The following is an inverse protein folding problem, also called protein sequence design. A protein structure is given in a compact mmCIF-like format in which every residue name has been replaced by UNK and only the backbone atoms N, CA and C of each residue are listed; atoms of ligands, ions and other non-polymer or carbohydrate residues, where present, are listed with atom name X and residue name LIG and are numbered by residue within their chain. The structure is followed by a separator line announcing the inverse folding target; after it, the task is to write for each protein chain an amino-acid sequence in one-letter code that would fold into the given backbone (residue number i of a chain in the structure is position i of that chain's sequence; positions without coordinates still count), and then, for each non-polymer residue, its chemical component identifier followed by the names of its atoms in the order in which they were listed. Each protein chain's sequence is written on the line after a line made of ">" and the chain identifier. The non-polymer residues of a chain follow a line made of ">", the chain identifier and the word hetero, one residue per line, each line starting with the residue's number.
data_IF_657928379873
#
_entry.id   IF_657928379873
#
_cell.length_a   1.000
_cell.length_b   1.000
_cell.length_c   1.000
_cell.angle_alpha   90.00
_cell.angle_beta   90.00
_cell.angle_gamma   90.00
#
_symmetry.space_group_name_H-M   'P 1'
#
loop_
_entity.id
_entity.type
_entity.pdbx_description
1 polymer ?
#
# COMPACT_ATOMS: atom_id res chain seq x y z
N UNK A 1 -25.31 -1.20 -3.91
CA UNK A 1 -24.18 -1.51 -4.75
C UNK A 1 -23.53 -2.65 -3.68
N UNK A 2 -23.72 -3.98 -3.89
CA UNK A 2 -23.14 -4.09 -2.96
C UNK A 2 -21.29 -5.38 -3.16
N UNK A 3 -20.33 -4.85 -2.39
CA UNK A 3 -19.01 -5.39 -3.34
C UNK A 3 -19.02 -6.58 -2.26
N UNK A 4 -18.88 -8.18 -3.17
CA UNK A 4 -18.45 -9.59 -2.23
C UNK A 4 -17.57 -9.16 -1.60
N UNK A 5 -17.51 -9.53 -0.21
CA UNK A 5 -16.44 -9.51 1.09
C UNK A 5 -14.94 -9.54 0.69
N UNK A 6 -14.64 -10.39 -0.74
CA UNK A 6 -13.28 -10.49 -1.30
C UNK A 6 -13.20 -9.87 -2.29
N UNK A 7 -13.79 -8.83 -2.98
CA UNK A 7 -13.56 -7.47 -3.59
C UNK A 7 -13.10 -6.38 -2.75
N UNK A 8 -14.06 -6.64 -1.88
CA UNK A 8 -13.29 -5.46 -0.34
C UNK A 8 -12.25 -5.65 -0.25
N UNK A 9 -11.89 -6.48 0.80
CA UNK A 9 -10.37 -7.30 0.82
C UNK A 9 -9.48 -6.53 -0.56
N UNK A 10 -9.75 -6.75 -1.26
CA UNK A 10 -8.84 -6.69 -2.61
C UNK A 10 -9.20 -5.03 -2.91
N UNK A 11 -9.54 -4.73 -2.53
CA UNK A 11 -9.76 -3.10 -2.97
C UNK A 11 -8.98 -2.59 -1.49
N UNK A 12 -9.40 -2.65 -0.38
CA UNK A 12 -8.51 -2.61 0.49
C UNK A 12 -7.06 -2.93 0.90
N UNK A 13 -6.48 -3.93 0.25
CA UNK A 13 -5.20 -3.82 -0.26
C UNK A 13 -4.67 -3.04 -1.20
N UNK A 14 -5.17 -2.52 -2.31
CA UNK A 14 -4.41 -1.87 -3.18
C UNK A 14 -4.65 -0.58 -2.73
N UNK A 15 -5.03 0.21 -1.70
CA UNK A 15 -5.61 1.15 -0.87
C UNK A 15 -3.93 1.45 0.25
N UNK A 16 -3.70 0.28 0.22
CA UNK A 16 -2.64 0.50 1.43
C UNK A 16 -0.97 0.13 0.68
N UNK A 17 -0.60 1.81 0.85
CA UNK A 17 0.52 2.24 -0.05
C UNK A 17 2.10 1.37 0.44
N UNK A 18 2.22 0.68 1.53
CA UNK A 18 3.16 -0.64 2.39
C UNK A 18 3.29 -2.21 2.02
N UNK A 19 1.92 -2.30 0.69
CA UNK A 19 2.01 -3.94 0.13
C UNK A 19 1.74 -3.44 -1.26
N UNK A 20 1.19 -2.16 -1.57
CA UNK A 20 1.10 -1.57 -3.48
C UNK A 20 1.54 -0.72 -3.50
N UNK A 21 3.14 -0.15 -3.80
CA UNK A 21 3.08 1.11 -3.90
C UNK A 21 2.57 2.16 -5.16
N UNK A 22 2.31 2.97 -5.14
CA UNK A 22 1.85 3.85 -6.24
C UNK A 22 1.78 3.68 -7.57
N UNK A 23 3.53 3.58 -7.64
CA UNK A 23 3.56 3.08 -9.04
C UNK A 23 2.74 1.83 -9.60
N UNK A 24 3.18 0.76 -8.94
CA UNK A 24 2.77 -0.50 -8.94
C UNK A 24 1.08 -0.37 -8.96
N UNK A 25 0.45 0.49 -7.86
CA UNK A 25 -1.16 0.28 -7.99
C UNK A 25 -1.49 1.31 -9.54
N UNK A 26 -1.07 1.88 -10.11
CA UNK A 26 -1.56 2.78 -11.07
C UNK A 26 -1.12 1.31 -12.20
N UNK A 27 -0.12 0.97 -12.43
CA UNK A 27 0.13 -0.14 -13.29
C UNK A 27 -0.85 -1.00 -13.28
N UNK A 28 -0.94 -1.78 -12.01
CA UNK A 28 -2.41 -2.65 -12.02
C UNK A 28 -3.62 -2.21 -12.21
N UNK A 29 -3.92 -0.81 -11.85
CA UNK A 29 -5.47 -0.41 -12.34
C UNK A 29 -5.65 -0.51 -14.12
N UNK A 30 -4.21 -0.04 -14.63
CA UNK A 30 -4.14 -0.08 -16.16
C UNK A 30 -4.28 -1.52 -16.50
N UNK A 31 -3.66 -2.45 -15.91
CA UNK A 31 -3.10 -3.55 -16.68
C UNK A 31 -4.84 -4.10 -16.45
N UNK A 32 -5.07 -4.34 -15.13
CA UNK A 32 -6.78 -4.67 -15.62
C UNK A 32 -7.87 -4.21 -16.26
N UNK A 33 -7.57 -3.05 -16.49
CA UNK A 33 -8.52 -2.16 -17.93
C UNK A 33 -8.02 -2.68 -19.03
N UNK A 34 -6.80 -2.69 -19.27
CA UNK A 34 -6.12 -3.72 -20.32
C UNK A 34 -6.87 -5.51 -20.65
N UNK A 35 -6.16 -6.18 -19.62
CA UNK A 35 -7.15 -7.21 -19.61
C UNK A 35 -8.60 -7.37 -19.86
N UNK A 36 -9.11 -6.39 -19.35
CA UNK A 36 -11.29 -6.62 -19.61
C UNK A 36 -11.20 -5.71 -20.83
N UNK A 37 -10.62 -5.00 -21.39
CA UNK A 37 -10.96 -4.39 -22.45
C UNK A 37 -10.54 -4.36 -23.91
N UNK A 38 -9.29 -5.70 -23.91
CA UNK A 38 -8.02 -5.77 -25.04
C UNK A 38 -8.48 -7.15 -24.90
N UNK A 39 -8.77 -7.98 -23.94
CA UNK A 39 -8.87 -9.38 -24.03
C UNK A 39 -7.49 -10.23 -23.93
N UNK A 40 -6.39 -9.17 -23.01
CA UNK A 40 -5.00 -10.02 -22.76
C UNK A 40 -4.88 -10.68 -22.04
N UNK A 41 -4.36 -12.12 -21.68
CA UNK A 41 -4.02 -12.85 -20.80
C UNK A 41 -3.35 -11.89 -19.45
N UNK A 42 -3.46 -12.83 -18.82
CA UNK A 42 -3.20 -12.56 -17.31
C UNK A 42 -1.65 -12.26 -17.11
N UNK A 43 -0.85 -12.86 -18.18
CA UNK A 43 0.02 -13.08 -18.31
C UNK A 43 1.33 -11.81 -18.40
N UNK A 44 0.51 -10.42 -18.66
CA UNK A 44 0.80 -9.53 -18.86
C UNK A 44 0.90 -8.61 -16.97
N UNK A 45 0.30 -9.30 -16.45
CA UNK A 45 1.07 -8.90 -14.85
C UNK A 45 2.25 -9.43 -14.67
N UNK A 46 2.94 -10.11 -14.86
CA UNK A 46 3.61 -11.37 -14.80
C UNK A 46 5.08 -11.01 -15.35
N UNK A 47 4.76 -10.17 -16.33
CA UNK A 47 6.10 -9.20 -17.76
C UNK A 47 6.16 -8.00 -16.79
N UNK A 48 5.48 -7.51 -15.88
CA UNK A 48 5.53 -5.99 -15.65
C UNK A 48 6.51 -6.19 -15.12
N UNK A 49 7.60 -5.04 -14.56
CA UNK A 49 9.06 -4.63 -13.64
C UNK A 49 8.70 -3.99 -12.64
N UNK A 50 7.26 -2.99 -12.75
CA UNK A 50 6.78 -2.62 -11.58
C UNK A 50 6.09 -3.59 -10.56
N UNK A 51 5.43 -4.54 -11.13
CA UNK A 51 4.50 -5.45 -10.11
C UNK A 51 5.55 -6.53 -9.51
N UNK A 52 6.55 -6.72 -10.12
CA UNK A 52 7.43 -7.62 -9.49
C UNK A 52 7.74 -7.44 -8.00
N UNK A 53 7.65 -5.81 -7.70
CA UNK A 53 7.85 -5.62 -6.04
C UNK A 53 6.74 -6.38 -5.25
N UNK A 54 5.51 -6.49 -5.64
CA UNK A 54 4.50 -6.89 -5.03
C UNK A 54 4.29 -8.19 -4.81
N UNK A 55 3.48 -8.62 -3.29
CA UNK A 55 3.66 -9.69 -3.25
C UNK A 55 2.09 -10.37 -3.88
N UNK A 56 2.85 -12.23 -4.85
CA UNK A 56 1.82 -12.16 -5.58
C UNK A 56 0.50 -12.85 -4.98
N UNK A 57 0.18 -13.24 -3.48
CA UNK A 57 -0.91 -13.24 -3.10
C UNK A 57 -1.80 -11.64 -3.10
N UNK A 58 -0.81 -11.00 -2.22
CA UNK A 58 -1.69 -9.33 -2.32
C UNK A 58 -1.70 -8.93 -4.21
N UNK A 59 -1.33 -9.28 -5.04
CA UNK A 59 -1.25 -8.83 -6.57
C UNK A 59 -2.62 -9.58 -7.27
N UNK A 60 -2.90 -10.48 -6.86
CA UNK A 60 -3.55 -11.77 -7.26
C UNK A 60 -5.56 -10.67 -6.43
N UNK A 61 -5.03 -10.45 -4.99
CA UNK A 61 -6.25 -10.29 -4.45
C UNK A 61 -6.89 -8.67 -5.27
N UNK A 62 -5.83 -8.32 -5.32
CA UNK A 62 -5.91 -6.80 -5.36
C UNK A 62 -6.70 -6.42 -6.96
N UNK A 63 -5.83 -7.22 -8.13
CA UNK A 63 -6.29 -7.14 -9.02
C UNK A 63 -8.07 -7.75 -9.26
N UNK A 64 -8.10 -9.28 -8.54
CA UNK A 64 -9.64 -9.41 -8.64
C UNK A 64 -10.60 -8.47 -7.71
N UNK A 65 -10.31 -7.53 -6.88
CA UNK A 65 -10.58 -6.41 -6.71
C UNK A 65 -11.06 -5.38 -7.75
N UNK A 66 -10.22 -5.13 -8.19
CA UNK A 66 -10.39 -4.06 -9.17
C UNK A 66 -11.50 -4.53 -10.59
N UNK A 67 -11.10 -5.68 -10.78
CA UNK A 67 -11.92 -6.30 -11.89
C UNK A 67 -13.05 -6.37 -10.80
N UNK A 68 -13.92 -6.95 -10.28
CA UNK A 68 -15.02 -6.48 -9.49
C UNK A 68 -15.73 -5.51 -9.71
N UNK A 69 -14.91 -4.76 -9.20
CA UNK A 69 -15.19 -3.32 -9.04
C UNK A 69 -15.54 -2.78 -10.25
N UNK A 70 -14.80 -2.97 -11.46
CA UNK A 70 -15.15 -2.38 -12.88
C UNK A 70 -16.41 -3.22 -13.47
N UNK A 71 -16.25 -4.47 -13.15
CA UNK A 71 -17.47 -5.07 -13.46
C UNK A 71 -19.05 -4.79 -13.04
N UNK A 72 -19.04 -4.82 -11.92
CA UNK A 72 -20.26 -4.31 -11.27
C UNK A 72 -20.23 -2.72 -11.84
N UNK A 73 -19.73 -1.90 -11.84
CA UNK A 73 -19.58 -0.86 -11.90
C UNK A 73 -20.59 -0.98 -13.28
N UNK A 74 -19.82 -1.77 -14.40
CA UNK A 74 -20.49 -1.85 -15.75
C UNK A 74 -21.79 -2.09 -15.66
N UNK A 75 -21.94 -3.24 -14.90
CA UNK A 75 -23.15 -3.77 -14.85
C UNK A 75 -24.21 -2.71 -14.25
N UNK A 76 -24.19 -2.00 -13.26
CA UNK A 76 -24.83 -1.42 -12.52
C UNK A 76 -25.20 0.33 -13.99
N UNK A 77 -24.27 0.59 -14.54
CA UNK A 77 -24.16 1.21 -15.31
C UNK A 77 -23.69 2.79 -14.92
N UNK A 78 -23.17 2.34 -13.79
CA UNK A 78 -22.53 3.59 -12.35
C UNK A 78 -22.06 5.07 -13.21
N UNK A 79 -22.23 5.99 -12.86
CA UNK A 79 -21.09 7.28 -13.15
C UNK A 79 -20.19 7.34 -12.63
N UNK A 80 -19.63 8.24 -12.96
CA UNK A 80 -18.03 8.62 -12.32
C UNK A 80 -17.91 8.68 -10.91
N UNK A 81 -19.39 9.48 -10.67
CA UNK A 81 -19.01 9.64 -8.44
C UNK A 81 -19.64 8.71 -8.30
N UNK A 82 -20.70 7.64 -8.60
CA UNK A 82 -21.00 6.09 -8.14
C UNK A 82 -19.55 5.68 -8.13
N UNK A 83 -19.01 5.42 -9.25
CA UNK A 83 -17.50 4.50 -8.82
C UNK A 83 -16.76 5.15 -7.67
N UNK A 84 -16.54 5.93 -8.07
CA UNK A 84 -15.52 7.23 -7.00
C UNK A 84 -16.09 6.83 -5.54
N UNK A 85 -17.39 7.14 -4.87
CA UNK A 85 -18.04 6.66 -3.78
C UNK A 85 -17.23 5.21 -3.87
N UNK A 86 -17.73 4.34 -4.76
CA UNK A 86 -17.47 2.40 -4.08
C UNK A 86 -16.13 2.34 -4.03
N UNK A 87 -15.22 3.41 -4.77
CA UNK A 87 -13.41 3.60 -4.77
C UNK A 87 -12.93 3.61 -3.32
N UNK A 88 -13.67 5.08 -2.55
CA UNK A 88 -13.70 5.57 -1.42
C UNK A 88 -13.58 4.51 -0.02
N UNK A 89 -15.06 4.60 -0.46
CA UNK A 89 -15.73 3.25 0.63
C UNK A 89 -14.79 2.22 0.97
N UNK A 90 -14.35 1.58 0.08
CA UNK A 90 -13.47 0.68 0.29
C UNK A 90 -12.16 0.44 0.40
N UNK A 91 -11.60 2.14 0.80
CA UNK A 91 -9.71 2.04 0.99
C UNK A 91 -9.85 3.22 1.72
N UNK A 92 -9.53 2.51 2.93
CA UNK A 92 -10.00 3.19 4.41
C UNK A 92 -8.44 4.21 4.74
N UNK A 93 -7.31 3.53 3.93
CA UNK A 93 -6.06 3.84 4.42
C UNK A 93 -5.59 5.16 3.05
N UNK A 94 -6.44 5.45 2.04
CA UNK A 94 -5.99 6.38 0.81
C UNK A 94 -6.62 8.03 0.94
N UNK A 95 -5.24 8.83 0.99
CA UNK A 95 -5.41 9.67 1.35
C UNK A 95 -5.04 9.83 2.48
N UNK A 96 -4.41 9.25 3.92
CA UNK A 96 -4.45 9.14 5.21
C UNK A 96 -2.73 9.92 4.70
N UNK A 97 -2.51 11.13 5.63
CA UNK A 97 -0.85 11.68 5.85
C UNK A 97 -0.09 10.61 6.47
N UNK A 98 0.90 10.81 5.51
CA UNK A 98 2.51 9.93 5.94
C UNK A 98 3.28 10.76 6.41
N UNK A 99 4.33 10.11 7.21
CA UNK A 99 5.05 10.80 7.76
C UNK A 99 6.34 10.55 7.25
N UNK A 100 7.18 11.27 6.63
CA UNK A 100 8.59 10.94 6.77
C UNK A 100 9.36 11.36 7.19
N UNK A 101 10.51 10.31 7.72
CA UNK A 101 10.99 10.75 8.89
C UNK A 101 12.74 9.99 8.42
N UNK A 102 13.62 11.15 8.51
CA UNK A 102 15.35 11.17 8.21
C UNK A 102 15.81 11.06 9.41
N UNK A 103 16.72 9.77 9.37
CA UNK A 103 17.78 9.39 10.98
C UNK A 103 18.93 9.42 10.13
N UNK A 104 19.53 10.75 10.86
CA UNK A 104 21.11 10.75 10.41
C UNK A 104 21.72 9.70 11.53
N UNK A 105 22.67 9.13 10.74
CA UNK A 105 23.53 7.97 11.46
C UNK A 105 25.17 8.64 11.04
N UNK A 106 25.96 8.05 11.98
CA UNK A 106 26.90 8.64 11.76
C UNK A 106 27.78 7.37 12.57
N UNK A 107 29.41 7.33 11.28
CA UNK A 107 29.81 5.55 11.35
C UNK A 107 31.34 6.32 11.99
N UNK A 108 32.18 5.76 12.99
CA UNK A 108 33.40 6.62 13.30
C UNK A 108 34.50 6.36 12.12
N UNK A 109 33.96 5.20 11.28
CA UNK A 109 34.77 5.24 10.16
C UNK A 109 34.76 5.49 9.12
N UNK A 110 33.92 6.56 8.77
CA UNK A 110 33.48 6.72 7.75
C UNK A 110 33.42 8.77 7.34
N UNK A 111 33.43 9.42 6.60
CA UNK A 111 33.79 11.33 6.45
C UNK A 111 31.85 11.73 6.55
N UNK A 112 31.35 10.45 6.26
CA UNK A 112 29.61 10.72 5.82
C UNK A 112 29.12 9.36 6.37
N UNK A 113 27.95 9.40 7.13
CA UNK A 113 27.18 8.52 8.17
C UNK A 113 26.13 8.60 6.42
N UNK A 114 25.37 7.07 6.70
CA UNK A 114 24.34 6.99 5.80
C UNK A 114 23.05 7.63 6.10
N UNK A 115 22.24 8.44 6.13
CA UNK A 115 21.09 9.03 6.08
C UNK A 115 20.12 7.63 5.89
N UNK A 116 19.25 7.46 6.91
CA UNK A 116 18.14 6.47 6.84
C UNK A 116 16.71 7.09 6.97
N UNK A 117 15.86 7.05 5.49
CA UNK A 117 14.86 7.42 5.10
C UNK A 117 13.84 6.90 4.97
N UNK A 118 12.97 6.66 5.60
CA UNK A 118 11.50 6.12 5.38
C UNK A 118 10.45 6.76 5.97
N UNK A 119 9.32 6.21 4.96
CA UNK A 119 7.65 6.93 5.13
C UNK A 119 6.97 5.97 6.49
N UNK A 120 6.12 6.05 7.07
CA UNK A 120 5.32 5.42 8.23
C UNK A 120 3.80 5.95 8.20
N UNK A 121 2.89 5.10 8.97
CA UNK A 121 1.66 6.14 9.11
C UNK A 121 1.66 6.49 10.67
N UNK A 122 1.04 6.60 11.27
CA UNK A 122 0.54 7.56 12.69
C UNK A 122 0.93 6.30 13.59
N UNK A 123 0.15 5.11 13.40
CA UNK A 123 0.60 3.98 14.33
C UNK A 123 2.14 3.63 14.44
N UNK A 124 2.36 3.30 13.42
CA UNK A 124 3.87 2.98 13.04
C UNK A 124 4.88 4.14 13.71
N UNK A 125 4.47 5.13 13.67
CA UNK A 125 5.27 6.85 14.35
C UNK A 125 5.02 6.28 15.96
N UNK A 126 4.14 6.09 16.55
CA UNK A 126 3.67 5.64 18.01
C UNK A 126 3.99 4.29 18.26
N UNK A 127 4.25 3.39 17.48
CA UNK A 127 5.02 2.10 17.97
C UNK A 127 6.76 2.81 17.79
N UNK A 128 7.40 3.19 17.26
CA UNK A 128 8.81 3.33 17.28
C UNK A 128 9.09 4.55 18.01
N UNK A 129 7.98 5.19 18.47
CA UNK A 129 8.36 6.31 19.93
C UNK A 129 8.64 5.74 21.07
N UNK A 130 7.50 4.36 20.87
CA UNK A 130 7.07 3.84 22.44
C UNK A 130 8.14 2.82 22.30
N UNK A 131 8.43 2.36 21.54
CA UNK A 131 9.97 1.64 21.64
C UNK A 131 11.27 2.18 22.18
N UNK A 132 11.68 3.42 21.50
CA UNK A 132 12.69 3.85 21.91
C UNK A 132 12.59 4.39 23.99
N UNK A 133 11.39 4.93 23.73
CA UNK A 133 10.97 5.32 24.98
C UNK A 133 11.22 4.35 25.90
N UNK A 134 10.84 2.86 25.93
CA UNK A 134 11.07 1.91 26.52
C UNK A 134 12.40 1.46 26.44
N UNK A 135 13.37 1.14 25.52
CA UNK A 135 14.45 1.68 25.53
C UNK A 135 15.53 2.25 26.08
N UNK A 136 14.94 3.58 26.37
CA UNK A 136 16.00 4.42 27.30
C UNK A 136 15.32 4.42 28.59
N UNK A 137 14.23 3.85 29.38
CA UNK A 137 13.91 3.18 30.16
C UNK A 137 14.51 2.17 30.98
N UNK A 138 14.75 1.61 30.28
CA UNK A 138 15.52 0.19 30.33
C UNK A 138 16.99 0.22 30.58
N UNK A 139 17.51 1.01 29.85
CA UNK A 139 18.83 1.87 29.91
C UNK A 139 19.11 2.58 30.70
N UNK A 140 18.09 3.36 31.66
CA UNK A 140 18.26 4.32 32.85
C UNK A 140 17.92 3.14 33.55
N UNK A 141 17.24 1.73 33.59
CA UNK A 141 17.68 0.76 35.00
C UNK A 141 18.89 0.18 35.12
N UNK A 142 19.67 0.26 34.04
CA UNK A 142 21.12 -1.08 33.70
C UNK A 142 21.85 0.29 33.93
N UNK A 143 22.15 1.46 34.09
CA UNK A 143 22.75 2.46 34.78
C UNK A 143 22.75 2.72 35.94
N UNK A 144 21.38 2.84 37.03
CA UNK A 144 21.00 2.93 38.15
C UNK A 144 21.79 1.38 38.91
N UNK A 145 21.69 0.34 38.40
CA UNK A 145 22.32 -0.68 39.19
C UNK A 145 23.95 -0.54 39.29
#
# INVERSE_FOLDING_TARGET
>A
MELSAVATEGLTLCGDTARVGDRSFRCLVMSACDILLKRKDEDVLHDNDELSSVDAAVLKQSYAGIVTLALEAAKTNSDTPQIRCLWNNHMEKVNQPTYLITLKTEETNKSKGKDIQFSCSMEQLQDLVGKLRDACKTMERVANT
#
